data_IF_649582857127
#
_entry.id   IF_649582857127
#
_cell.length_a   1.000
_cell.length_b   1.000
_cell.length_c   1.000
_cell.angle_alpha   90.00
_cell.angle_beta   90.00
_cell.angle_gamma   90.00
#
_symmetry.space_group_name_H-M   'P 1'
#
loop_
_entity.id
_entity.type
_entity.pdbx_description
1 polymer ?
#
# COMPACT_ATOMS: atom_id res chain seq x y z
N UNK A 1 -19.20 3.55 39.31
CA UNK A 1 -17.63 3.28 39.32
C UNK A 1 -18.25 4.11 37.19
N UNK A 2 -17.45 4.82 37.01
CA UNK A 2 -17.24 4.80 35.26
C UNK A 2 -15.93 4.13 35.02
N UNK A 3 -16.32 3.19 33.95
CA UNK A 3 -15.71 1.90 33.18
C UNK A 3 -14.35 2.85 32.36
N UNK A 4 -13.42 3.26 31.97
CA UNK A 4 -12.58 3.15 31.12
C UNK A 4 -13.48 2.74 29.87
N UNK A 5 -13.83 3.47 28.88
CA UNK A 5 -13.79 3.44 27.60
C UNK A 5 -12.63 2.92 26.74
N UNK A 6 -13.09 1.91 26.09
CA UNK A 6 -11.92 1.15 25.38
C UNK A 6 -11.98 1.58 24.05
N UNK A 7 -10.96 1.75 23.05
CA UNK A 7 -10.76 2.18 21.74
C UNK A 7 -9.84 1.84 20.88
N UNK A 8 -10.56 1.05 19.79
CA UNK A 8 -9.07 0.65 18.95
C UNK A 8 -9.44 1.41 17.35
N UNK A 9 -8.11 1.22 17.36
CA UNK A 9 -7.76 1.51 15.70
C UNK A 9 -7.33 0.66 14.72
N UNK A 10 -7.76 0.38 13.68
CA UNK A 10 -7.74 -0.51 12.68
C UNK A 10 -6.40 0.03 11.52
N UNK A 11 -5.34 -1.06 11.65
CA UNK A 11 -4.77 -0.14 10.20
C UNK A 11 -5.23 -0.69 8.86
N UNK A 12 -5.78 -2.25 9.45
CA UNK A 12 -6.50 -2.17 8.28
C UNK A 12 -7.76 -3.59 7.94
N UNK A 13 -8.25 -3.89 7.44
CA UNK A 13 -9.42 -5.10 7.45
C UNK A 13 -9.46 -6.16 7.57
N UNK A 14 -10.47 -7.28 7.91
CA UNK A 14 -10.18 -8.48 8.55
C UNK A 14 -9.61 -8.75 9.93
N UNK A 15 -9.35 -10.30 9.78
CA UNK A 15 -8.90 -10.68 11.19
C UNK A 15 -9.49 -10.37 12.03
N UNK A 16 -10.74 -10.10 12.04
CA UNK A 16 -11.66 -9.46 14.05
C UNK A 16 -11.68 -10.36 15.28
N UNK A 17 -11.86 -11.41 14.73
CA UNK A 17 -11.71 -13.12 15.96
C UNK A 17 -10.45 -12.72 16.65
N UNK A 18 -8.90 -12.74 15.86
CA UNK A 18 -8.08 -12.55 16.07
C UNK A 18 -7.62 -11.27 16.63
N UNK A 19 -7.82 -10.45 16.23
CA UNK A 19 -7.73 -8.87 17.13
C UNK A 19 -8.37 -8.55 17.70
N UNK A 20 -9.40 -8.58 18.39
CA UNK A 20 -10.47 -8.44 19.69
C UNK A 20 -10.47 -9.80 20.28
N UNK A 21 -9.52 -9.75 21.46
CA UNK A 21 -9.53 -10.62 22.95
C UNK A 21 -11.48 -9.73 23.12
N UNK A 22 -11.36 -8.71 23.38
CA UNK A 22 -12.82 -8.30 24.23
C UNK A 22 -13.23 -7.28 23.20
N UNK A 23 -14.24 -6.81 22.88
CA UNK A 23 -15.00 -6.23 22.12
C UNK A 23 -14.75 -4.53 22.79
N UNK A 24 -13.47 -3.64 21.89
CA UNK A 24 -13.32 -2.40 21.75
C UNK A 24 -14.79 -1.50 22.55
N UNK A 25 -15.46 -0.73 22.98
CA UNK A 25 -16.27 0.32 22.96
C UNK A 25 -16.38 1.21 21.65
N UNK A 26 -15.23 1.43 21.05
CA UNK A 26 -15.41 2.40 19.96
C UNK A 26 -14.07 1.73 19.06
N UNK A 27 -14.22 1.85 17.25
CA UNK A 27 -13.21 1.07 16.58
C UNK A 27 -13.12 2.60 15.59
N UNK A 28 -12.11 3.10 15.41
CA UNK A 28 -11.21 3.76 14.67
C UNK A 28 -11.12 3.04 13.38
N UNK A 29 -11.98 3.21 12.31
CA UNK A 29 -12.05 2.57 11.28
C UNK A 29 -11.03 3.31 9.80
N UNK A 30 -10.10 2.57 9.10
CA UNK A 30 -9.74 3.29 7.58
C UNK A 30 -10.75 3.23 6.75
N UNK A 31 -11.53 2.68 6.80
CA UNK A 31 -12.88 2.29 5.68
C UNK A 31 -14.08 2.03 5.79
N UNK A 32 -15.36 2.61 4.99
CA UNK A 32 -16.32 1.98 5.43
C UNK A 32 -16.76 0.31 5.09
N UNK A 33 -16.18 0.16 4.56
CA UNK A 33 -16.13 -1.52 4.15
C UNK A 33 -15.55 -2.65 5.59
N UNK A 34 -14.78 -1.78 6.50
CA UNK A 34 -14.98 -2.39 7.90
C UNK A 34 -16.50 -2.41 8.76
N UNK A 35 -17.11 -1.38 8.27
CA UNK A 35 -18.37 -1.72 9.13
C UNK A 35 -18.91 -2.88 8.63
N UNK A 36 -18.84 -2.92 7.37
CA UNK A 36 -20.31 -4.34 6.65
C UNK A 36 -19.20 -5.52 6.70
N UNK A 37 -17.81 -5.51 6.54
CA UNK A 37 -17.41 -7.01 6.88
C UNK A 37 -17.16 -7.41 8.43
N UNK A 38 -17.44 -6.51 8.81
CA UNK A 38 -17.75 -7.11 10.85
C UNK A 38 -19.12 -7.06 10.85
N UNK A 39 -20.02 -6.60 10.36
CA UNK A 39 -21.37 -7.23 10.73
C UNK A 39 -21.70 -8.47 10.11
N UNK A 40 -20.81 -8.39 8.26
CA UNK A 40 -20.71 -9.92 7.49
C UNK A 40 -20.13 -11.07 8.64
N UNK A 41 -18.79 -10.60 9.63
CA UNK A 41 -18.74 -11.43 10.21
C UNK A 41 -19.29 -11.74 11.89
N UNK A 42 -20.55 -10.91 11.40
CA UNK A 42 -21.59 -11.43 13.17
C UNK A 42 -21.09 -10.76 14.26
N UNK A 43 -20.04 -9.21 14.33
CA UNK A 43 -19.93 -8.91 15.44
C UNK A 43 -20.56 -6.89 14.82
N UNK A 44 -20.88 -6.81 16.53
CA UNK A 44 -21.63 -5.35 16.50
C UNK A 44 -20.71 -4.31 15.66
N UNK A 45 -21.28 -3.53 14.95
CA UNK A 45 -20.53 -2.27 14.55
C UNK A 45 -20.70 -0.98 14.95
N UNK A 46 -22.00 -1.22 15.74
CA UNK A 46 -22.58 0.22 16.29
C UNK A 46 -20.83 1.43 16.69
N UNK A 47 -20.46 0.69 17.25
CA UNK A 47 -19.05 1.39 17.72
C UNK A 47 -18.28 1.88 16.97
N UNK A 48 -18.60 1.47 15.53
CA UNK A 48 -17.26 1.39 14.60
C UNK A 48 -17.84 3.23 13.84
N UNK A 49 -16.45 3.97 14.19
CA UNK A 49 -16.38 4.97 13.35
C UNK A 49 -15.38 4.96 12.13
N UNK A 50 -15.52 5.51 11.21
CA UNK A 50 -15.29 5.55 10.11
C UNK A 50 -14.21 6.95 10.00
N UNK A 51 -13.04 6.98 10.17
CA UNK A 51 -11.71 8.46 9.98
C UNK A 51 -11.07 8.19 9.15
N UNK A 52 -10.51 7.01 8.45
CA UNK A 52 -9.52 6.92 7.66
C UNK A 52 -7.74 6.30 8.22
N UNK A 53 -6.97 6.68 7.32
CA UNK A 53 -6.01 5.69 8.24
C UNK A 53 -4.88 6.70 8.38
N UNK A 54 -4.67 7.44 9.51
CA UNK A 54 -3.50 8.08 10.04
C UNK A 54 -1.90 7.83 9.14
N UNK A 55 -1.69 6.76 9.20
CA UNK A 55 -0.50 6.47 8.32
C UNK A 55 -0.55 7.31 6.91
N UNK A 56 -1.08 7.19 6.11
CA UNK A 56 -1.39 8.35 5.09
C UNK A 56 -1.50 9.49 5.33
N UNK A 57 -1.35 10.43 6.58
CA UNK A 57 -1.49 11.84 6.77
C UNK A 57 0.23 12.27 6.79
N UNK A 58 0.80 11.55 6.78
CA UNK A 58 2.25 11.94 6.48
C UNK A 58 2.88 11.91 5.10
N UNK A 59 1.52 11.89 3.65
CA UNK A 59 2.06 12.00 2.61
C UNK A 59 1.59 13.03 1.97
N UNK A 60 1.05 14.33 2.72
CA UNK A 60 0.80 15.38 2.52
C UNK A 60 2.17 16.32 2.37
N UNK A 61 3.21 15.61 3.15
CA UNK A 61 4.30 15.73 2.77
C UNK A 61 5.46 15.93 1.88
N UNK A 62 4.78 14.65 0.82
CA UNK A 62 5.54 14.20 -0.70
C UNK A 62 4.83 14.85 -1.49
N UNK A 63 5.44 15.14 -2.25
CA UNK A 63 4.77 14.83 -3.97
C UNK A 63 5.58 14.43 -5.29
N UNK A 64 4.75 13.64 -5.84
CA UNK A 64 4.95 13.39 -7.46
C UNK A 64 5.81 13.76 -7.88
N UNK A 65 7.20 13.84 -8.87
CA UNK A 65 7.68 14.11 -9.75
C UNK A 65 7.92 13.48 -10.66
N UNK A 66 7.36 13.57 -11.66
CA UNK A 66 7.59 12.14 -12.84
C UNK A 66 9.14 12.74 -13.61
N UNK A 67 9.66 11.72 -13.69
CA UNK A 67 10.97 11.57 -14.73
C UNK A 67 10.34 12.13 -16.17
N UNK A 68 11.05 12.95 -16.24
CA UNK A 68 10.77 13.33 -18.05
C UNK A 68 12.11 12.52 -18.66
N UNK A 69 13.15 11.55 -17.85
CA UNK A 69 14.45 11.08 -18.87
C UNK A 69 13.97 10.28 -19.92
N UNK A 70 14.61 9.92 -20.79
CA UNK A 70 14.28 9.04 -21.66
C UNK A 70 14.34 7.33 -21.00
N UNK A 71 15.05 7.15 -19.94
CA UNK A 71 15.06 6.00 -18.96
C UNK A 71 14.33 6.19 -18.18
N UNK A 72 13.22 5.34 -18.58
CA UNK A 72 12.22 5.19 -17.14
C UNK A 72 13.05 4.12 -16.27
N UNK A 73 11.92 5.04 -14.50
CA UNK A 73 12.89 4.28 -13.38
C UNK A 73 11.39 3.31 -12.87
N UNK A 74 11.42 1.86 -13.02
CA UNK A 74 10.76 0.96 -12.37
C UNK A 74 11.05 0.80 -10.97
N UNK A 75 9.88 0.91 -10.00
CA UNK A 75 10.32 0.37 -9.02
C UNK A 75 9.62 -0.93 -8.25
N UNK A 76 10.16 -1.59 -8.01
CA UNK A 76 9.14 -3.26 -7.30
C UNK A 76 9.68 -3.44 -5.68
N UNK A 77 8.21 -3.42 -5.19
CA UNK A 77 8.41 -3.17 -3.96
C UNK A 77 8.14 -4.58 -3.35
N UNK A 78 9.21 -5.51 -2.60
CA UNK A 78 8.66 -6.67 -2.56
C UNK A 78 7.89 -7.33 -1.26
N UNK A 79 7.78 -7.91 -0.76
CA UNK A 79 7.09 -8.59 0.47
C UNK A 79 7.00 -9.94 0.53
N UNK A 80 7.04 -10.38 1.79
CA UNK A 80 7.25 -11.51 2.20
C UNK A 80 5.87 -12.60 1.79
N UNK A 81 5.30 -12.49 1.00
CA UNK A 81 3.75 -13.24 0.86
C UNK A 81 4.24 -14.83 0.57
N UNK A 82 5.05 -15.12 -0.10
CA UNK A 82 5.52 -16.54 0.04
C UNK A 82 5.52 -17.12 1.09
N UNK A 83 6.21 -16.64 2.38
CA UNK A 83 6.12 -17.18 3.85
C UNK A 83 5.35 -17.68 4.36
N UNK A 84 3.98 -16.38 3.85
CA UNK A 84 2.52 -17.04 4.77
C UNK A 84 1.82 -17.72 3.78
N UNK A 85 2.10 -18.32 2.74
CA UNK A 85 1.37 -19.13 1.89
C UNK A 85 0.35 -18.23 0.70
N UNK A 86 0.52 -17.21 0.84
CA UNK A 86 -0.52 -16.12 -0.11
C UNK A 86 -0.06 -16.08 -1.38
N UNK A 87 -0.85 -15.55 -2.47
CA UNK A 87 -0.55 -15.67 -4.05
C UNK A 87 -1.38 -14.57 -4.36
N UNK A 88 -1.05 -14.23 -5.12
CA UNK A 88 0.49 -14.74 -5.93
C UNK A 88 1.64 -14.03 -5.04
N UNK A 89 2.75 -14.29 -5.73
CA UNK A 89 3.98 -14.73 -4.53
C UNK A 89 4.47 -13.11 -5.26
N UNK A 90 5.57 -12.74 -4.77
CA UNK A 90 6.12 -11.43 -4.52
C UNK A 90 7.61 -12.06 -5.63
N UNK A 91 8.10 -13.00 -5.33
CA UNK A 91 8.96 -13.89 -6.22
C UNK A 91 8.35 -14.46 -7.91
N UNK A 92 6.90 -14.36 -8.02
CA UNK A 92 6.40 -14.84 -9.05
C UNK A 92 5.80 -13.21 -9.82
N UNK A 93 5.39 -12.07 -9.05
CA UNK A 93 5.55 -10.93 -9.78
C UNK A 93 6.75 -10.34 -10.02
N UNK A 94 7.91 -10.68 -9.29
CA UNK A 94 9.05 -10.04 -10.08
C UNK A 94 9.68 -10.63 -11.49
N UNK A 95 9.27 -12.49 -11.07
CA UNK A 95 9.70 -12.53 -12.16
C UNK A 95 8.72 -12.34 -13.69
N UNK A 96 7.56 -12.26 -13.25
CA UNK A 96 6.47 -11.70 -14.77
C UNK A 96 6.83 -10.30 -14.99
N UNK A 97 7.24 -8.98 -14.44
CA UNK A 97 7.72 -7.69 -14.34
C UNK A 97 8.87 -7.93 -15.07
N UNK A 98 9.93 -8.69 -14.79
CA UNK A 98 11.46 -8.67 -15.62
C UNK A 98 10.97 -9.00 -17.12
N UNK A 99 9.98 -10.67 -17.01
CA UNK A 99 10.06 -10.98 -18.32
C UNK A 99 8.84 -10.21 -19.40
N UNK A 100 8.58 -9.09 -19.10
CA UNK A 100 7.63 -8.02 -19.33
C UNK A 100 8.81 -7.10 -19.57
N UNK A 101 9.41 -6.34 -18.78
CA UNK A 101 10.44 -5.34 -19.00
C UNK A 101 11.86 -5.98 -19.92
N UNK A 102 12.01 -7.16 -20.32
CA UNK A 102 13.13 -7.68 -21.36
C UNK A 102 12.52 -7.53 -22.57
N UNK A 103 10.61 -7.98 -23.39
CA UNK A 103 10.27 -7.70 -23.95
C UNK A 103 10.47 -6.62 -24.46
N UNK A 104 10.12 -5.68 -23.72
CA UNK A 104 10.08 -3.99 -23.92
C UNK A 104 11.90 -3.53 -24.26
N UNK A 105 12.40 -4.20 -23.48
CA UNK A 105 14.08 -3.91 -24.11
C UNK A 105 14.13 -4.36 -25.44
N UNK A 106 13.74 -5.32 -25.58
CA UNK A 106 13.94 -6.02 -26.75
C UNK A 106 13.36 -5.23 -28.20
N UNK A 107 12.04 -4.25 -27.64
CA UNK A 107 11.48 -3.57 -28.62
C UNK A 107 12.55 -1.96 -28.73
N UNK A 108 13.36 -2.00 -27.64
CA UNK A 108 14.26 -0.42 -28.09
C UNK A 108 13.96 0.43 -26.75
N UNK A 109 13.23 0.18 -25.71
CA UNK A 109 12.65 0.35 -24.75
C UNK A 109 14.07 0.46 -23.27
N UNK A 110 14.78 1.77 -22.48
CA UNK A 110 15.76 1.63 -21.47
C UNK A 110 14.90 1.98 -20.26
N UNK A 111 15.15 1.40 -19.21
CA UNK A 111 14.68 1.27 -18.15
C UNK A 111 15.53 1.10 -16.74
N UNK A 112 15.40 1.58 -15.84
CA UNK A 112 16.09 1.39 -14.64
C UNK A 112 14.86 0.08 -13.50
N UNK A 113 15.41 -1.02 -12.94
CA UNK A 113 14.31 -1.52 -12.00
C UNK A 113 14.99 -1.62 -10.94
N UNK A 114 14.53 -0.62 -10.23
CA UNK A 114 14.83 -0.60 -8.51
C UNK A 114 14.12 -1.53 -7.82
N UNK A 115 14.87 -2.26 -7.31
CA UNK A 115 14.24 -3.73 -6.12
C UNK A 115 14.38 -3.04 -4.74
N UNK A 116 13.32 -2.54 -4.13
CA UNK A 116 13.23 -2.34 -2.57
C UNK A 116 12.48 -3.86 -1.89
N UNK A 117 13.64 -4.31 -1.08
CA UNK A 117 12.63 -5.06 -0.06
C UNK A 117 11.94 -4.63 1.16
N UNK A 118 11.07 -5.88 1.22
CA UNK A 118 10.75 -5.86 2.76
C UNK A 118 11.50 -5.54 3.81
N UNK A 119 11.32 -4.95 5.42
CA UNK A 119 12.46 -5.20 6.24
C UNK A 119 12.36 -6.47 6.68
N UNK A 120 11.89 -7.21 6.44
CA UNK A 120 11.69 -8.92 7.26
C UNK A 120 11.40 -10.10 6.50
N UNK A 121 11.95 -9.89 4.69
CA UNK A 121 11.87 -10.95 4.37
C UNK A 121 13.75 -11.40 4.18
N UNK A 122 13.64 -12.16 3.57
CA UNK A 122 15.47 -12.87 3.11
C UNK A 122 15.47 -12.40 1.90
N UNK A 123 16.42 -11.52 2.03
CA UNK A 123 16.86 -10.95 0.57
C UNK A 123 17.86 -11.55 -0.23
N UNK A 124 18.14 -12.45 0.08
CA UNK A 124 19.88 -13.04 -0.74
C UNK A 124 18.88 -13.47 -2.07
N UNK A 125 17.37 -14.06 -2.58
CA UNK A 125 17.05 -14.02 -3.65
C UNK A 125 16.38 -12.76 -4.35
N UNK A 126 16.26 -11.84 -3.74
CA UNK A 126 16.22 -10.73 -4.18
C UNK A 126 17.41 -9.76 -4.92
N UNK A 127 18.69 -10.21 -4.40
CA UNK A 127 20.22 -9.64 -4.26
C UNK A 127 20.48 -10.57 -5.75
N UNK A 128 20.05 -11.63 -5.79
CA UNK A 128 20.19 -12.54 -7.24
C UNK A 128 20.01 -11.92 -8.39
N UNK A 129 18.68 -11.26 -8.31
CA UNK A 129 18.70 -10.53 -9.73
C UNK A 129 19.33 -8.71 -10.03
N UNK A 130 19.69 -8.69 -9.23
CA UNK A 130 21.15 -7.65 -9.30
C UNK A 130 22.47 -8.24 -9.90
N UNK A 131 22.44 -9.70 -10.36
CA UNK A 131 22.96 -10.24 -11.20
C UNK A 131 22.78 -10.73 -12.64
N UNK A 132 21.55 -11.04 -12.44
CA UNK A 132 21.22 -11.44 -13.61
C UNK A 132 20.39 -11.29 -14.78
N UNK A 133 19.71 -9.52 -13.81
CA UNK A 133 19.04 -8.75 -15.15
C UNK A 133 20.15 -7.20 -14.45
N UNK A 134 20.76 -7.09 -15.54
CA UNK A 134 21.73 -6.27 -15.88
C UNK A 134 21.28 -4.35 -15.96
N UNK A 135 20.34 -4.04 -15.73
CA UNK A 135 19.37 -3.03 -15.46
C UNK A 135 18.94 -2.91 -14.06
N UNK A 136 19.22 -3.67 -12.48
CA UNK A 136 19.20 -3.59 -11.69
C UNK A 136 19.28 -2.81 -10.57
N UNK A 137 18.83 -1.88 -10.10
CA UNK A 137 19.46 -1.47 -8.39
C UNK A 137 18.95 -1.77 -7.07
N UNK A 138 19.56 -1.83 -6.34
CA UNK A 138 19.41 -1.83 -4.66
C UNK A 138 18.85 -0.67 -4.18
N UNK A 139 17.54 -0.66 -3.51
CA UNK A 139 17.65 0.59 -2.64
C UNK A 139 17.05 0.00 -1.68
N UNK A 140 17.63 0.27 -0.23
CA UNK A 140 17.53 -0.43 1.18
C UNK A 140 17.09 0.96 2.25
N UNK A 141 16.45 0.99 3.69
CA UNK A 141 16.84 1.69 4.20
C UNK A 141 15.81 2.78 4.19
N UNK A 142 15.53 3.97 5.51
CA UNK A 142 14.93 4.95 4.68
C UNK A 142 13.69 5.15 4.73
N UNK A 143 12.75 6.22 4.30
CA UNK A 143 11.39 6.65 3.75
C UNK A 143 11.43 5.58 2.85
N UNK A 144 10.40 4.98 2.87
CA UNK A 144 9.77 3.46 1.92
C UNK A 144 9.37 4.14 0.46
N UNK A 145 9.29 5.19 0.43
CA UNK A 145 8.52 6.18 -0.76
C UNK A 145 9.18 6.91 -1.29
N UNK A 146 10.39 7.16 -1.35
CA UNK A 146 11.08 8.27 -1.34
C UNK A 146 11.66 7.47 -3.02
N UNK A 147 12.01 5.96 -3.14
CA UNK A 147 12.10 5.54 -4.68
C UNK A 147 11.29 5.78 -5.42
N UNK A 148 9.91 5.48 -5.21
CA UNK A 148 8.43 6.15 -6.33
C UNK A 148 8.43 7.19 -6.44
N UNK A 149 9.25 8.10 -5.80
CA UNK A 149 8.54 9.62 -5.73
C UNK A 149 8.77 10.49 -7.18
N UNK A 150 9.96 9.33 -7.46
CA UNK A 150 10.28 10.10 -9.21
C UNK A 150 10.10 8.78 -10.49
N UNK A 151 9.34 7.99 -10.17
CA UNK A 151 9.42 6.62 -10.44
C UNK A 151 8.20 6.78 -11.65
N UNK A 152 8.47 6.38 -12.77
CA UNK A 152 7.67 6.28 -13.96
C UNK A 152 6.83 5.04 -13.67
N UNK A 153 6.75 3.70 -13.30
CA UNK A 153 5.99 3.20 -12.40
C UNK A 153 6.20 2.55 -11.48
N UNK A 154 5.35 2.22 -10.60
CA UNK A 154 5.42 1.07 -9.30
C UNK A 154 5.27 -0.51 -9.41
N UNK A 155 5.91 -1.34 -9.01
CA UNK A 155 4.80 -2.72 -9.25
C UNK A 155 5.32 -3.40 -8.03
N UNK A 156 3.95 -3.96 -7.57
CA UNK A 156 4.64 -5.12 -6.23
C UNK A 156 3.37 -5.98 -6.36
N UNK A 157 2.80 -6.47 -5.26
CA UNK A 157 2.02 -7.35 -4.87
C UNK A 157 0.42 -6.85 -4.50
N UNK A 158 0.68 -6.60 -2.78
CA UNK A 158 -0.23 -5.53 -2.35
C UNK A 158 0.57 -5.09 -0.91
N UNK A 159 1.35 -4.66 -0.75
CA UNK A 159 2.19 -3.57 0.11
C UNK A 159 1.87 -2.60 -0.15
N UNK A 160 2.11 -1.70 1.51
CA UNK A 160 1.34 -0.60 1.74
C UNK A 160 2.43 0.64 0.84
N UNK A 161 3.43 0.39 0.59
CA UNK A 161 4.47 1.28 -0.26
C UNK A 161 3.86 1.69 -1.58
N UNK A 162 2.85 0.50 -2.04
CA UNK A 162 2.07 0.49 -3.13
C UNK A 162 0.71 1.38 -3.24
N UNK A 163 -0.16 1.18 -2.28
CA UNK A 163 -1.25 2.29 -1.75
C UNK A 163 -0.73 4.05 -1.80
N UNK A 164 0.79 3.94 -1.04
CA UNK A 164 1.10 5.17 -0.76
C UNK A 164 1.59 5.76 -2.08
N UNK A 165 2.27 5.28 -3.50
CA UNK A 165 3.09 5.68 -4.29
C UNK A 165 1.08 6.04 -5.16
N UNK A 166 0.40 4.73 -5.16
CA UNK A 166 -1.21 5.13 -5.84
C UNK A 166 -1.53 6.50 -5.31
N UNK A 167 -1.31 6.84 -4.07
CA UNK A 167 -2.11 8.11 -3.39
C UNK A 167 -1.54 9.53 -4.18
N UNK A 168 -0.16 8.82 -3.85
CA UNK A 168 0.71 10.26 -4.93
C UNK A 168 0.41 10.56 -6.21
N UNK A 169 -0.72 9.44 -6.50
CA UNK A 169 -0.40 9.61 -8.35
C UNK A 169 0.79 9.10 -9.26
N UNK A 170 1.24 8.45 -8.66
CA UNK A 170 2.65 7.66 -9.20
C UNK A 170 1.84 6.63 -9.51
N UNK A 171 2.06 6.14 -11.19
CA UNK A 171 1.84 5.28 -11.89
C UNK A 171 1.93 4.02 -10.91
N UNK A 172 1.09 3.26 -10.50
CA UNK A 172 1.22 1.96 -10.26
C UNK A 172 0.26 0.32 -10.42
N UNK A 173 1.20 -0.54 -10.49
CA UNK A 173 0.30 -1.66 -10.73
C UNK A 173 0.19 -3.05 -10.07
N UNK A 174 -0.63 -3.47 -9.16
CA UNK A 174 -0.96 -4.55 -8.65
C UNK A 174 -0.84 -5.55 -9.18
N UNK A 175 0.29 -6.72 -9.17
CA UNK A 175 0.31 -8.15 -9.81
C UNK A 175 -0.78 -9.05 -9.06
N UNK A 176 -1.53 -9.12 -10.14
CA UNK A 176 -2.63 -10.33 -9.81
C UNK A 176 -2.62 -12.14 -9.94
N UNK A 177 -1.63 -12.00 -10.63
CA UNK A 177 -1.68 -13.42 -10.83
C UNK A 177 -1.35 -13.79 -12.15
N UNK A 178 -1.96 -12.54 -13.02
CA UNK A 178 -1.81 -12.62 -14.36
C UNK A 178 -0.68 -11.80 -15.30
N UNK A 179 0.00 -12.56 -16.48
CA UNK A 179 1.19 -11.90 -16.73
C UNK A 179 0.61 -11.06 -18.08
N UNK A 180 -0.32 -11.17 -18.67
CA UNK A 180 -0.67 -10.95 -19.73
C UNK A 180 -1.83 -9.67 -19.48
N UNK A 181 -2.05 -9.49 -18.05
CA UNK A 181 -2.83 -8.14 -17.83
C UNK A 181 -1.31 -7.45 -17.26
N UNK A 182 -0.67 -7.94 -16.57
CA UNK A 182 0.30 -7.32 -16.33
C UNK A 182 1.14 -6.54 -17.44
N UNK A 183 1.45 -7.33 -18.46
CA UNK A 183 2.25 -6.88 -19.61
C UNK A 183 1.46 -6.00 -20.18
N UNK A 184 -0.25 -5.82 -20.18
CA UNK A 184 -0.81 -4.63 -20.80
C UNK A 184 -0.77 -3.72 -20.20
N UNK A 185 -0.70 -3.70 -18.77
CA UNK A 185 -0.87 -2.13 -17.71
C UNK A 185 1.04 -1.58 -18.06
N UNK A 186 1.41 -2.51 -17.58
CA UNK A 186 3.29 -2.02 -17.99
C UNK A 186 3.26 -1.31 -19.31
N UNK A 187 3.16 -2.14 -20.34
CA UNK A 187 2.98 -1.17 -21.53
C UNK A 187 2.76 -0.07 -21.70
N UNK A 188 1.34 -0.10 -21.61
CA UNK A 188 0.34 1.01 -21.83
C UNK A 188 0.59 2.30 -20.86
N UNK A 189 1.18 2.27 -19.85
CA UNK A 189 1.66 2.83 -18.66
C UNK A 189 3.18 3.92 -19.41
N UNK A 190 3.96 2.60 -19.41
CA UNK A 190 5.68 3.08 -19.52
C UNK A 190 5.74 3.87 -21.15
N UNK A 191 4.73 3.37 -21.71
CA UNK A 191 4.69 4.21 -23.74
C UNK A 191 3.95 5.37 -23.91
N UNK A 192 3.54 5.51 -22.16
CA UNK A 192 1.97 6.60 -22.67
C UNK A 192 0.67 6.29 -23.27
N UNK A 193 0.49 5.59 -23.50
CA UNK A 193 -0.64 4.92 -23.85
C UNK A 193 -1.72 5.11 -22.97
N UNK A 194 -1.89 4.58 -22.11
CA UNK A 194 -2.73 5.27 -20.75
C UNK A 194 -1.99 6.31 -19.86
N UNK A 195 -2.76 7.57 -19.93
CA UNK A 195 -2.91 8.37 -19.05
C UNK A 195 -3.47 7.74 -17.47
N UNK A 196 -2.04 7.30 -16.42
CA UNK A 196 -2.59 6.77 -14.89
C UNK A 196 -3.44 7.78 -14.41
N UNK A 197 -4.70 7.13 -13.91
CA UNK A 197 -5.61 7.90 -12.92
C UNK A 197 -5.58 6.82 -11.55
N UNK A 198 -5.37 7.44 -10.49
CA UNK A 198 -5.70 6.22 -9.24
C UNK A 198 -6.94 6.00 -9.11
N UNK A 199 -7.14 4.97 -8.96
CA UNK A 199 -8.72 4.08 -8.81
C UNK A 199 -9.26 4.93 -7.56
N UNK A 200 -9.97 5.77 -7.46
CA UNK A 200 -10.56 6.32 -6.38
C UNK A 200 -11.02 5.14 -4.85
N UNK A 201 -11.62 3.96 -5.76
CA UNK A 201 -12.21 2.98 -5.08
C UNK A 201 -10.36 2.07 -4.28
N UNK A 202 -9.36 1.99 -4.77
CA UNK A 202 -8.47 1.95 -4.37
C UNK A 202 -7.33 2.68 -3.67
N UNK A 203 -8.09 3.85 -3.46
CA UNK A 203 -6.97 4.63 -3.20
C UNK A 203 -8.05 5.46 -1.65
N UNK A 204 -9.12 4.39 -1.31
CA UNK A 204 -10.26 4.81 -0.26
C UNK A 204 -9.57 5.29 1.17
N UNK A 205 -8.18 4.86 1.19
CA UNK A 205 -7.89 5.67 2.57
C UNK A 205 -7.89 7.18 2.10
N UNK A 206 -8.89 7.53 2.78
CA UNK A 206 -9.36 9.04 3.16
C UNK A 206 -8.36 9.66 4.19
N UNK A 207 -7.35 10.60 4.16
CA UNK A 207 -6.33 11.26 4.89
C UNK A 207 -7.52 11.74 6.11
N UNK A 208 -7.13 12.00 8.16
CA UNK A 208 -7.61 11.54 8.84
C UNK A 208 -7.25 12.89 9.43
N UNK A 209 -7.88 14.02 8.89
CA UNK A 209 -7.54 15.12 9.82
C UNK A 209 -8.59 14.61 10.96
N UNK A 210 -9.55 14.06 10.40
CA UNK A 210 -10.83 13.25 11.34
C UNK A 210 -10.35 12.43 12.76
N UNK A 211 -9.11 11.73 12.36
CA UNK A 211 -8.67 9.99 13.39
C UNK A 211 -8.74 11.41 15.12
N UNK A 212 -7.81 12.60 15.24
CA UNK A 212 -7.29 13.53 15.89
C UNK A 212 -8.18 14.05 16.27
N UNK A 213 -9.08 14.82 15.54
CA UNK A 213 -10.06 15.66 16.31
C UNK A 213 -11.44 14.36 16.98
N UNK A 214 -11.49 13.22 16.38
CA UNK A 214 -12.16 12.32 17.12
C UNK A 214 -11.97 12.48 18.65
N UNK A 215 -10.46 12.14 18.71
CA UNK A 215 -9.84 11.58 19.92
C UNK A 215 -10.17 12.41 21.09
N UNK A 216 -10.01 13.78 20.38
CA UNK A 216 -9.98 15.51 21.24
C UNK A 216 -11.22 15.24 21.41
N UNK A 217 -12.32 15.32 20.70
CA UNK A 217 -13.89 15.06 20.78
C UNK A 217 -13.80 14.44 22.39
N UNK A 218 -14.14 12.88 22.32
CA UNK A 218 -14.29 12.19 22.85
C UNK A 218 -13.57 12.33 24.35
N UNK A 219 -12.00 12.54 24.68
CA UNK A 219 -11.65 12.83 26.28
C UNK A 219 -11.89 14.12 26.48
N UNK A 220 -12.95 15.32 25.49
CA UNK A 220 -13.80 16.52 26.21
C UNK A 220 -14.94 15.91 26.62
N UNK A 221 -15.44 15.17 26.18
CA UNK A 221 -16.88 14.46 26.29
C UNK A 221 -16.60 13.56 27.25
N UNK A 222 -15.78 12.91 27.71
CA UNK A 222 -15.16 12.16 29.17
C UNK A 222 -15.34 13.25 30.10
N UNK A 223 -14.52 14.13 29.88
CA UNK A 223 -13.87 14.82 30.92
C UNK A 223 -15.20 15.61 31.83
N UNK A 224 -15.60 15.96 30.81
CA UNK A 224 -17.28 16.76 31.21
C UNK A 224 -18.54 15.78 32.13
N UNK A 225 -18.49 14.76 31.33
CA UNK A 225 -19.33 13.48 32.21
C UNK A 225 -18.90 13.39 33.40
N UNK A 226 -17.40 13.50 33.97
CA UNK A 226 -16.73 13.26 35.31
C UNK A 226 -17.07 14.55 36.24
N UNK A 227 -17.10 15.46 35.67
CA UNK A 227 -17.57 16.77 36.21
C UNK A 227 -18.36 17.64 36.33
N UNK A 228 -19.47 16.91 36.11
CA UNK A 228 -21.06 16.86 36.56
C UNK A 228 -21.97 15.75 37.42
#
# INVERSE_FOLDING_TARGET
MVGAVSVCMLDWFGNYEKRFREMPDLIMAPHPRVVEEMREAGFDASGVVVLGNPHFDRLKQFRYVPSNGPKKKVVFYSQPLEMHGQKPTEKQALLALVSVLERLREEGWDFELVLRPHPRENKTWLKEWLKVFPCTSWNEGGESLLPAMNASLVVGVNSTPLYEALWLGVPTVFYQGDVLLLEKEVREILTGRKKFAPDPAVAGFNATEKCFCFLVGLAAGIARKKAA
#
